data_IF_193967400589
#
_entry.id   IF_193967400589
#
_cell.length_a   1.000
_cell.length_b   1.000
_cell.length_c   1.000
_cell.angle_alpha   90.00
_cell.angle_beta   90.00
_cell.angle_gamma   90.00
#
_symmetry.space_group_name_H-M   'P 1'
#
loop_
_entity.id
_entity.type
_entity.pdbx_description
1 polymer ?
#
# COMPACT_ATOMS: atom_id res chain seq x y z
N UNK A 1 -6.24 7.29 -20.93
CA UNK A 1 -6.26 7.73 -19.91
C UNK A 1 -4.72 8.11 -19.29
N UNK A 2 -3.76 7.48 -19.23
CA UNK A 2 -2.81 7.80 -18.64
C UNK A 2 -2.21 9.01 -19.56
N UNK A 3 -1.99 8.79 -21.04
CA UNK A 3 -1.72 9.95 -21.29
C UNK A 3 -2.24 11.37 -21.58
N UNK A 4 -3.51 11.29 -20.65
CA UNK A 4 -4.41 12.59 -19.96
C UNK A 4 -3.93 13.45 -18.88
N UNK A 5 -3.57 12.12 -18.28
CA UNK A 5 -2.68 12.65 -17.13
C UNK A 5 -1.34 12.97 -16.90
N UNK A 6 -0.45 12.93 -18.26
CA UNK A 6 0.76 13.86 -18.48
C UNK A 6 0.70 15.33 -19.19
N UNK A 7 -0.48 15.42 -19.60
CA UNK A 7 -0.90 16.63 -19.82
C UNK A 7 -1.15 17.59 -18.28
N UNK A 8 -1.16 17.17 -17.37
CA UNK A 8 -1.54 17.58 -15.85
C UNK A 8 -0.46 18.09 -15.35
N UNK A 9 -0.46 18.34 -13.99
CA UNK A 9 0.92 18.01 -13.15
C UNK A 9 1.33 17.25 -12.09
N UNK A 10 0.29 16.34 -12.48
CA UNK A 10 0.48 14.93 -11.93
C UNK A 10 1.66 14.66 -12.35
N UNK A 11 2.26 14.17 -11.17
CA UNK A 11 4.19 13.74 -11.51
C UNK A 11 4.43 12.11 -10.61
N UNK A 12 3.63 12.18 -9.52
CA UNK A 12 3.69 10.71 -9.07
C UNK A 12 2.09 9.98 -9.09
N UNK A 13 2.00 8.95 -8.97
CA UNK A 13 1.14 7.91 -9.28
C UNK A 13 1.56 6.69 -8.13
N UNK A 14 0.35 6.54 -7.53
CA UNK A 14 0.17 5.20 -6.38
C UNK A 14 -0.84 4.16 -7.21
N UNK A 15 -0.24 3.20 -7.10
CA UNK A 15 -0.95 1.71 -7.69
C UNK A 15 -1.19 0.73 -6.57
N UNK A 16 -2.43 0.60 -6.10
CA UNK A 16 -2.86 -0.33 -5.10
C UNK A 16 -2.97 -2.14 -6.05
N UNK A 17 -1.51 -2.23 -6.05
CA UNK A 17 -1.63 -3.83 -6.49
C UNK A 17 -1.89 -5.10 -5.72
N UNK A 18 -1.28 -4.60 -4.30
CA UNK A 18 -1.92 -5.65 -3.33
C UNK A 18 -0.68 -7.09 -3.55
N UNK A 19 -0.70 -7.69 -4.16
CA UNK A 19 0.01 -8.88 -4.30
C UNK A 19 0.20 -9.49 -6.16
N UNK A 20 0.64 -10.49 -6.35
CA UNK A 20 1.05 -10.69 -7.52
C UNK A 20 0.56 -11.94 -7.53
N UNK A 21 -0.20 -12.44 -6.90
CA UNK A 21 -0.91 -13.98 -6.78
C UNK A 21 -2.39 -13.90 -6.87
N UNK A 22 -2.75 -14.29 -8.05
CA UNK A 22 -4.31 -14.49 -8.34
C UNK A 22 -5.16 -14.80 -7.79
N UNK A 23 -4.46 -15.71 -7.02
CA UNK A 23 -5.46 -16.44 -5.76
C UNK A 23 -5.64 -15.01 -4.36
N UNK A 24 -4.92 -14.46 -4.03
CA UNK A 24 -4.72 -13.48 -2.88
C UNK A 24 -5.12 -12.52 -3.41
N UNK A 25 -5.47 -11.92 -4.91
CA UNK A 25 -6.18 -10.72 -5.26
C UNK A 25 -7.72 -11.11 -5.07
N UNK A 26 -8.08 -12.56 -5.94
CA UNK A 26 -9.25 -12.91 -5.26
C UNK A 26 -9.61 -13.12 -4.17
N UNK A 27 -8.79 -13.44 -3.29
CA UNK A 27 -9.35 -13.38 -1.71
C UNK A 27 -9.72 -12.05 -0.59
N UNK A 28 -8.70 -10.75 -1.43
CA UNK A 28 -9.26 -9.73 -1.29
C UNK A 28 -10.30 -8.72 -2.22
N UNK A 29 -11.16 -9.79 -3.04
CA UNK A 29 -11.54 -8.97 -3.74
C UNK A 29 -10.86 -8.03 -4.44
N UNK A 30 -10.16 -8.06 -4.90
CA UNK A 30 -9.49 -7.49 -5.90
C UNK A 30 -10.31 -8.07 -7.18
N UNK A 31 -10.19 -6.64 -8.83
CA UNK A 31 -10.68 -6.75 -9.34
C UNK A 31 -9.27 -6.97 -10.81
N UNK A 32 -8.75 -6.43 -10.60
CA UNK A 32 -7.34 -6.84 -11.23
C UNK A 32 -6.82 -7.91 -11.24
N UNK A 33 -5.93 -8.82 -12.38
CA UNK A 33 -4.77 -9.54 -12.07
C UNK A 33 -3.41 -9.27 -11.63
N UNK A 34 -2.69 -9.66 -11.29
CA UNK A 34 -1.39 -9.90 -11.59
C UNK A 34 -0.58 -8.80 -13.01
N UNK A 35 -1.29 -10.11 -13.69
CA UNK A 35 -0.77 -9.47 -15.32
C UNK A 35 -1.39 -7.64 -15.70
N UNK A 36 -2.52 -7.47 -15.17
CA UNK A 36 -2.83 -5.97 -15.64
C UNK A 36 -2.01 -5.30 -14.13
N UNK A 37 -1.45 -5.45 -13.36
CA UNK A 37 -1.00 -4.67 -12.13
C UNK A 37 0.47 -4.33 -13.16
N UNK A 38 1.08 -5.81 -13.70
CA UNK A 38 2.72 -5.39 -14.08
C UNK A 38 2.20 -4.42 -15.80
N UNK A 39 1.10 -5.04 -16.18
CA UNK A 39 0.59 -4.13 -17.27
C UNK A 39 0.46 -2.78 -16.93
N UNK A 40 0.00 -2.59 -15.88
CA UNK A 40 -0.09 -0.69 -15.36
C UNK A 40 1.18 -0.26 -15.43
N UNK A 41 1.91 -0.27 -14.40
CA UNK A 41 3.51 0.31 -14.40
C UNK A 41 3.96 0.20 -15.62
N UNK A 42 4.13 -0.60 -16.35
CA UNK A 42 4.55 -0.82 -18.02
C UNK A 42 4.36 0.62 -18.95
N UNK A 43 2.48 0.60 -18.77
CA UNK A 43 1.96 2.10 -19.46
C UNK A 43 2.45 2.75 -18.82
N UNK A 44 2.43 3.51 -17.25
CA UNK A 44 3.05 4.75 -16.51
C UNK A 44 5.05 4.91 -16.89
N UNK A 45 5.28 3.86 -17.31
CA UNK A 45 6.52 4.11 -17.21
C UNK A 45 6.71 4.23 -19.48
N UNK A 46 6.09 3.48 -19.92
CA UNK A 46 6.22 4.43 -21.42
C UNK A 46 5.49 5.22 -21.43
N UNK A 47 4.63 5.86 -21.02
CA UNK A 47 4.01 7.16 -20.62
C UNK A 47 4.96 8.62 -19.93
N UNK A 48 6.51 7.92 -19.12
CA UNK A 48 7.00 9.06 -18.38
C UNK A 48 6.97 9.98 -17.47
N UNK A 49 6.29 8.19 -16.76
CA UNK A 49 6.41 8.54 -15.55
C UNK A 49 7.65 8.00 -14.29
N UNK A 50 8.61 8.81 -14.10
CA UNK A 50 9.32 8.15 -13.18
C UNK A 50 9.45 8.48 -11.48
N UNK A 51 8.42 8.67 -11.16
CA UNK A 51 7.92 8.69 -9.63
C UNK A 51 6.55 7.73 -9.42
N UNK A 52 6.46 6.17 -9.59
CA UNK A 52 5.57 5.50 -9.45
C UNK A 52 5.56 4.78 -7.90
N UNK A 53 4.88 4.48 -7.30
CA UNK A 53 4.33 3.63 -5.93
C UNK A 53 3.44 2.82 -5.98
N UNK A 54 3.72 1.77 -5.75
CA UNK A 54 3.10 0.38 -5.49
C UNK A 54 2.97 0.09 -4.07
N UNK A 55 1.53 -0.26 -3.74
CA UNK A 55 1.46 -0.66 -2.45
C UNK A 55 0.91 -2.62 -2.71
N UNK A 56 1.69 -3.45 -1.67
CA UNK A 56 1.65 -4.54 -1.04
C UNK A 56 0.85 -4.88 0.03
N UNK A 57 0.66 -5.99 0.21
CA UNK A 57 -0.28 -6.34 1.44
C UNK A 57 0.37 -7.76 2.02
N UNK A 58 1.08 -7.91 3.03
CA UNK A 58 1.12 -9.35 4.23
C UNK A 58 0.54 -9.42 5.32
N UNK A 59 0.84 -10.97 5.95
CA UNK A 59 -0.18 -10.85 6.76
C UNK A 59 -1.50 -11.79 6.62
N UNK A 60 -1.50 -12.06 5.25
CA UNK A 60 -2.52 -12.76 4.72
C UNK A 60 -2.76 -14.22 5.40
N UNK A 61 -3.80 -14.59 6.10
CA UNK A 61 -4.24 -15.91 6.33
C UNK A 61 -4.44 -16.58 5.13
N UNK A 62 -3.76 -18.11 4.90
CA UNK A 62 -4.03 -19.40 4.29
C UNK A 62 -2.77 -18.95 3.05
N UNK A 63 -2.17 -18.24 2.83
CA UNK A 63 -0.63 -17.68 2.09
C UNK A 63 0.48 -18.02 2.86
N UNK A 64 1.29 -18.34 2.30
CA UNK A 64 2.63 -18.69 3.22
C UNK A 64 3.69 -17.94 2.77
N UNK A 65 5.14 -17.85 3.65
CA UNK A 65 5.93 -17.59 3.48
C UNK A 65 6.67 -17.19 1.99
N UNK A 66 6.79 -18.61 1.32
CA UNK A 66 6.78 -18.06 -0.22
C UNK A 66 6.30 -17.77 -1.28
N UNK A 67 4.63 -17.31 -0.68
CA UNK A 67 4.18 -16.59 -1.41
C UNK A 67 4.44 -14.85 -1.17
N UNK A 68 4.92 -14.78 0.11
CA UNK A 68 5.33 -13.04 0.29
C UNK A 68 7.02 -12.57 -0.22
N UNK A 69 7.68 -13.57 -0.43
CA UNK A 69 8.73 -13.59 -0.80
C UNK A 69 8.88 -13.70 -2.40
N UNK A 70 7.63 -13.96 -2.88
CA UNK A 70 7.60 -14.28 -4.67
C UNK A 70 7.40 -12.57 -4.73
N UNK A 71 6.13 -12.31 -4.00
CA UNK A 71 5.61 -10.99 -4.59
C UNK A 71 6.23 -10.09 -4.33
N UNK A 72 7.32 -10.20 -3.40
CA UNK A 72 8.47 -9.10 -2.96
C UNK A 72 9.47 -9.07 -4.06
N UNK A 73 10.09 -10.26 -4.29
CA UNK A 73 10.99 -10.38 -5.80
C UNK A 73 9.88 -9.69 -6.82
N UNK A 74 8.77 -9.80 -7.51
CA UNK A 74 7.94 -9.22 -8.29
C UNK A 74 8.02 -7.80 -8.27
N UNK A 75 7.79 -7.56 -6.70
CA UNK A 75 7.35 -5.64 -6.57
C UNK A 75 8.88 -4.96 -6.84
N UNK A 76 10.29 -5.40 -6.21
CA UNK A 76 11.52 -5.78 -6.45
C UNK A 76 11.43 -5.21 -8.24
N UNK A 77 11.25 -6.11 -8.84
CA UNK A 77 11.66 -6.32 -10.25
C UNK A 77 11.10 -5.51 -10.85
N UNK A 78 9.99 -4.77 -10.48
CA UNK A 78 9.24 -3.74 -11.18
C UNK A 78 10.37 -2.02 -11.54
N UNK A 79 11.19 -2.33 -10.49
CA UNK A 79 12.16 -0.95 -9.85
C UNK A 79 11.64 0.42 -10.23
N UNK A 80 10.23 0.47 -8.86
CA UNK A 80 9.77 1.58 -8.62
C UNK A 80 10.39 2.15 -7.64
N UNK A 81 9.78 3.43 -7.56
CA UNK A 81 10.42 4.80 -6.42
C UNK A 81 9.91 4.06 -5.27
N UNK A 82 8.95 3.70 -4.77
CA UNK A 82 8.39 3.84 -3.68
C UNK A 82 7.63 2.62 -3.44
N UNK A 83 7.86 1.80 -2.37
CA UNK A 83 6.31 0.35 -2.13
C UNK A 83 5.99 0.93 -0.62
N UNK A 84 4.74 0.72 -0.65
CA UNK A 84 3.82 0.65 0.52
C UNK A 84 3.92 -0.90 0.88
N UNK A 85 3.94 -1.18 2.11
CA UNK A 85 4.15 -2.91 2.24
C UNK A 85 3.18 -2.90 3.63
N UNK A 86 1.78 -3.06 3.57
CA UNK A 86 1.44 -3.18 4.58
C UNK A 86 0.71 -4.57 4.90
N UNK A 87 0.56 -4.62 6.36
CA UNK A 87 -0.14 -6.10 6.90
C UNK A 87 -1.79 -5.58 7.03
N UNK A 88 -2.20 -6.93 6.45
CA UNK A 88 -3.87 -7.16 6.95
C UNK A 88 -4.03 -7.01 7.75
N UNK A 89 -5.25 -5.73 8.24
CA UNK A 89 -5.64 -5.27 9.20
C UNK A 89 -7.38 -6.18 8.73
N UNK A 90 -8.06 -6.33 9.70
CA UNK A 90 -9.21 -7.04 10.15
C UNK A 90 -10.30 -5.91 10.75
N UNK A 91 -10.90 -5.63 10.21
CA UNK A 91 -11.61 -4.20 10.38
C UNK A 91 -12.98 -4.91 10.57
N UNK A 92 -13.86 -4.70 11.73
CA UNK A 92 -14.92 -5.28 12.10
C UNK A 92 -16.08 -4.69 10.99
N UNK A 93 -15.91 -4.02 10.42
CA UNK A 93 -17.14 -3.63 9.81
C UNK A 93 -17.27 -3.94 8.30
N UNK A 94 -16.27 -4.95 7.66
CA UNK A 94 -15.54 -4.89 6.80
C UNK A 94 -16.23 -7.26 6.41
N UNK A 95 -16.58 -7.10 5.41
CA UNK A 95 -16.35 -8.54 5.04
C UNK A 95 -15.53 -9.55 5.70
N UNK A 96 -13.96 -9.17 5.25
CA UNK A 96 -13.40 -9.89 6.20
C UNK A 96 -13.78 -10.06 8.01
N UNK A 97 -13.44 -8.90 8.68
CA UNK A 97 -14.08 -8.43 9.65
C UNK A 97 -15.50 -9.76 10.22
N UNK A 98 -16.59 -10.15 9.15
CA UNK A 98 -17.87 -10.73 9.41
C UNK A 98 -17.22 -12.19 9.42
N UNK A 99 -16.21 -12.56 8.33
CA UNK A 99 -15.75 -14.05 8.27
C UNK A 99 -15.44 -14.12 9.63
N UNK A 100 -14.45 -13.15 10.41
CA UNK A 100 -13.55 -13.20 11.22
C UNK A 100 -14.38 -13.74 12.87
N UNK A 101 -15.47 -12.66 12.83
CA UNK A 101 -16.73 -12.92 13.49
C UNK A 101 -17.37 -14.77 13.56
N UNK A 102 -17.52 -14.79 12.09
CA UNK A 102 -18.06 -16.21 11.89
C UNK A 102 -17.17 -17.23 12.25
N UNK A 103 -16.05 -17.55 12.36
CA UNK A 103 -14.78 -18.33 12.68
C UNK A 103 -14.42 -18.84 11.12
N UNK A 104 -15.01 -18.41 10.01
CA UNK A 104 -14.61 -18.55 8.71
C UNK A 104 -13.08 -17.92 8.37
N UNK A 105 -12.59 -16.94 9.10
CA UNK A 105 -11.00 -16.75 8.99
C UNK A 105 -10.58 -16.43 10.40
N UNK A 106 -9.54 -16.68 10.62
CA UNK A 106 -8.08 -16.66 11.57
C UNK A 106 -7.34 -15.66 11.08
N UNK A 107 -7.26 -14.54 11.74
CA UNK A 107 -5.49 -13.90 11.30
C UNK A 107 -4.68 -14.88 11.13
N UNK A 108 -3.52 -13.77 11.06
CA UNK A 108 -2.00 -14.79 11.36
C UNK A 108 -1.87 -14.19 12.91
N UNK A 109 -1.24 -15.24 13.24
CA UNK A 109 -0.63 -15.14 14.91
C UNK A 109 0.42 -13.84 14.60
N UNK A 110 0.56 -13.13 16.24
CA UNK A 110 1.98 -12.21 16.36
C UNK A 110 3.61 -12.87 15.58
N UNK A 111 3.63 -13.86 16.13
CA UNK A 111 5.30 -14.80 15.57
C UNK A 111 5.23 -14.47 14.02
N UNK A 112 4.29 -14.81 13.32
CA UNK A 112 4.17 -15.26 11.85
C UNK A 112 3.94 -13.20 11.36
N UNK A 113 3.15 -12.49 11.80
CA UNK A 113 3.01 -11.42 11.84
C UNK A 113 4.65 -10.52 11.67
N UNK A 114 5.46 -10.72 12.63
CA UNK A 114 6.90 -10.17 12.79
C UNK A 114 8.01 -10.80 11.98
N UNK A 115 7.86 -12.10 11.82
CA UNK A 115 8.64 -12.49 10.56
C UNK A 115 8.51 -12.28 9.70
N UNK A 116 7.05 -12.24 9.05
CA UNK A 116 6.57 -11.63 7.48
C UNK A 116 6.71 -10.28 7.56
N UNK A 117 7.14 -9.15 8.83
CA UNK A 117 7.51 -7.99 8.56
C UNK A 117 9.25 -7.74 8.79
N UNK A 118 9.50 -8.85 9.06
CA UNK A 118 11.10 -8.73 8.95
C UNK A 118 11.68 -9.58 7.46
N UNK A 119 11.06 -9.99 7.28
CA UNK A 119 11.21 -10.39 5.71
C UNK A 119 11.15 -9.14 5.01
N UNK A 120 9.86 -8.54 4.99
CA UNK A 120 9.59 -7.41 3.87
C UNK A 120 10.95 -6.28 3.92
N UNK A 121 10.93 -5.55 5.41
CA UNK A 121 12.42 -5.01 5.77
C UNK A 121 13.21 -5.05 5.08
N UNK A 122 13.75 -6.83 5.21
CA UNK A 122 15.34 -7.08 5.25
C UNK A 122 15.16 -6.97 3.40
N UNK A 123 14.12 -7.74 2.55
CA UNK A 123 14.14 -7.76 1.70
C UNK A 123 14.32 -6.38 0.71
N UNK A 124 13.05 -5.20 1.22
CA UNK A 124 13.50 -4.35 0.50
C UNK A 124 14.45 -3.21 0.90
N UNK A 125 15.09 -3.56 2.40
CA UNK A 125 16.46 -2.59 2.53
C UNK A 125 17.44 -3.17 1.24
N UNK A 126 17.74 -4.64 1.11
CA UNK A 126 18.41 -5.30 0.33
C UNK A 126 18.73 -5.02 -1.47
N UNK A 127 17.38 -4.39 -1.46
CA UNK A 127 17.35 -4.04 -2.13
C UNK A 127 17.24 -2.64 -2.99
N UNK A 128 17.99 -2.13 -1.76
CA UNK A 128 18.38 -0.18 -1.68
C UNK A 128 16.99 0.69 -1.58
N UNK A 129 15.96 0.34 -0.94
CA UNK A 129 15.22 0.87 -0.33
C UNK A 129 15.38 1.60 0.84
N UNK A 130 14.96 2.85 1.52
CA UNK A 130 14.71 3.00 2.52
C UNK A 130 13.67 2.77 3.07
N UNK A 131 13.77 2.33 4.52
CA UNK A 131 12.51 2.07 5.26
C UNK A 131 12.40 3.46 5.97
N UNK A 132 11.65 4.57 5.47
CA UNK A 132 11.64 5.86 6.03
C UNK A 132 10.21 6.19 7.53
N UNK A 133 8.97 5.14 7.35
CA UNK A 133 8.24 4.71 8.29
C UNK A 133 7.73 3.59 8.16
N UNK A 134 6.77 3.38 8.96
CA UNK A 134 6.12 2.24 9.60
C UNK A 134 5.90 1.12 8.54
N UNK A 135 5.13 1.57 7.14
CA UNK A 135 4.45 1.03 5.83
C UNK A 135 5.66 1.32 4.98
N UNK A 136 6.20 2.16 5.11
CA UNK A 136 6.60 2.96 3.54
C UNK A 136 8.25 2.85 3.27
N UNK A 137 8.64 2.27 1.88
CA UNK A 137 9.74 2.06 1.56
C UNK A 137 9.67 2.70 0.45
N UNK A 138 11.43 3.36 0.16
CA UNK A 138 11.47 4.61 -1.14
C UNK A 138 12.68 4.54 -1.30
N UNK A 139 13.40 4.64 -2.78
CA UNK A 139 14.74 5.05 -3.12
C UNK A 139 14.79 6.61 -2.38
N UNK A 140 16.01 7.05 -2.68
CA UNK A 140 16.40 8.23 -2.25
C UNK A 140 16.03 9.28 -3.25
N UNK A 141 15.41 10.30 -2.17
CA UNK A 141 15.15 11.52 -2.47
C UNK A 141 13.17 10.79 -3.20
N UNK A 142 12.81 10.14 -3.12
CA UNK A 142 11.64 9.56 -3.25
C UNK A 142 10.37 9.19 -2.26
N UNK A 143 10.42 9.44 -1.40
CA UNK A 143 9.63 9.64 0.08
C UNK A 143 8.57 9.95 -0.33
N UNK A 144 7.20 9.93 0.16
CA UNK A 144 5.72 10.28 -0.07
C UNK A 144 5.80 11.39 1.16
N UNK A 145 6.01 12.91 0.24
CA UNK A 145 6.05 14.14 0.91
C UNK A 145 4.64 14.14 2.00
N UNK A 146 3.51 13.95 1.46
CA UNK A 146 2.11 13.62 2.10
C UNK A 146 2.12 13.07 3.30
N UNK A 147 2.93 11.55 2.91
CA UNK A 147 3.03 10.94 4.38
C UNK A 147 3.75 11.11 5.36
N UNK A 148 5.26 11.98 4.73
CA UNK A 148 6.31 11.95 5.35
C UNK A 148 5.43 13.40 6.62
N UNK A 149 4.48 14.10 6.18
CA UNK A 149 4.34 15.52 6.88
C UNK A 149 3.14 15.03 7.64
N UNK A 150 3.21 13.86 7.89
CA UNK A 150 2.11 13.47 9.00
C UNK A 150 2.83 12.97 9.89
N UNK A 151 4.26 12.31 9.74
CA UNK A 151 5.13 12.13 10.70
C UNK A 151 5.81 13.18 11.09
N UNK A 152 5.97 14.08 10.94
CA UNK A 152 6.57 15.66 10.68
C UNK A 152 5.40 16.56 11.61
N UNK A 153 4.30 16.05 11.99
CA UNK A 153 3.34 16.83 12.93
C UNK A 153 3.16 18.29 11.95
N UNK A 154 3.20 18.47 10.54
CA UNK A 154 2.81 19.28 9.71
C UNK A 154 1.19 19.27 9.70
N UNK A 155 0.90 20.86 9.82
CA UNK A 155 -0.58 21.41 9.79
C UNK A 155 -0.94 20.74 8.57
N UNK A 156 -2.65 20.08 8.51
CA UNK A 156 -3.13 20.03 7.07
C UNK A 156 -4.61 20.08 7.57
N UNK A 157 -5.46 20.74 6.90
CA UNK A 157 -6.82 20.93 6.64
C UNK A 157 -7.38 19.59 5.93
N UNK A 158 -8.62 19.23 6.38
CA UNK A 158 -9.03 17.85 6.06
C UNK A 158 -10.62 18.39 5.03
N UNK A 159 -10.97 17.84 3.91
CA UNK A 159 -12.01 18.51 3.15
C UNK A 159 -12.84 17.38 2.61
N UNK A 160 -14.15 17.19 3.27
CA UNK A 160 -14.92 16.43 3.08
C UNK A 160 -15.60 15.29 3.79
N UNK A 161 -16.24 14.50 3.86
CA UNK A 161 -17.02 13.93 4.82
C UNK A 161 -15.94 12.71 5.77
N UNK A 162 -16.09 13.01 7.02
CA UNK A 162 -15.11 12.31 7.87
C UNK A 162 -13.68 12.80 7.66
N UNK A 163 -13.18 13.90 7.10
CA UNK A 163 -11.52 14.03 7.21
C UNK A 163 -11.44 14.96 7.91
N UNK A 164 -10.30 14.49 8.48
CA UNK A 164 -9.97 15.20 9.28
C UNK A 164 -8.82 16.46 9.16
N UNK A 165 -8.70 17.33 10.24
CA UNK A 165 -7.80 18.33 10.03
C UNK A 165 -6.53 18.40 11.34
N UNK A 166 -5.51 19.15 11.67
CA UNK A 166 -4.74 18.72 12.10
C UNK A 166 -3.78 20.45 12.39
N UNK A 167 -3.88 21.13 13.91
CA UNK A 167 -3.37 22.08 13.60
C UNK A 167 -3.35 22.19 15.18
N UNK A 168 -1.58 23.14 15.34
CA UNK A 168 -1.07 22.87 16.50
C UNK A 168 -1.22 21.90 17.29
N UNK A 169 -2.06 21.84 18.38
CA UNK A 169 -2.03 20.19 19.23
C UNK A 169 -3.32 19.94 19.16
N UNK A 170 -4.20 20.31 18.41
CA UNK A 170 -5.82 19.82 18.16
C UNK A 170 -5.89 18.97 17.00
N UNK A 171 -6.45 18.29 16.83
CA UNK A 171 -6.99 17.23 15.77
C UNK A 171 -8.29 17.70 15.46
N UNK A 172 -9.23 17.83 14.79
CA UNK A 172 -10.55 18.15 14.15
C UNK A 172 -10.73 17.13 13.26
N UNK A 173 -12.62 16.81 12.90
CA UNK A 173 -13.04 16.09 11.87
C UNK A 173 -14.32 16.82 11.21
N UNK A 174 -14.41 16.41 9.85
CA UNK A 174 -15.67 16.59 9.33
C UNK A 174 -17.02 15.76 9.77
N UNK A 175 -18.08 15.98 9.79
CA UNK A 175 -19.38 14.50 9.51
C UNK A 175 -18.89 13.45 8.39
N UNK A 176 -19.42 12.38 9.28
CA UNK A 176 -18.85 11.58 8.46
C UNK A 176 -19.61 11.14 6.94
N UNK A 177 -21.43 11.94 7.30
CA UNK A 177 -22.26 11.87 6.44
C UNK A 177 -22.40 13.05 5.46
N UNK A 178 -22.66 13.38 3.81
CA UNK A 178 -22.83 14.18 3.00
C UNK A 178 -24.32 14.47 2.27
N UNK A 179 -25.46 15.12 3.35
CA UNK A 179 -26.21 15.43 3.27
C UNK A 179 -26.37 16.35 2.47
#
# INVERSE_FOLDING_TARGET
YVAALRQTSINRISLGIQSFDDRVLQFMNRRHTAEEARAAVARLRGAGYDNISIDVIFGVAGFGDVWLEKTLHEAVALDVEHISAYHLTVEERTRLGLMTQRGEYTPVDEERSEREYLMVERMLHEAGYEHYEVSNYAREGCRAKHNSAYWQGVEYLGIGPGAHSFSGDNRTWCISSAK
#
